data_IF_948407639417
#
_entry.id   IF_948407639417
#
_cell.length_a   1.000
_cell.length_b   1.000
_cell.length_c   1.000
_cell.angle_alpha   90.00
_cell.angle_beta   90.00
_cell.angle_gamma   90.00
#
_symmetry.space_group_name_H-M   'P 1'
#
loop_
_entity.id
_entity.type
_entity.pdbx_description
1 polymer ?
#
# COMPACT_ATOMS: atom_id res chain seq x y z
N UNK A 1 -18.76 -22.64 32.09
CA UNK A 1 -18.50 -21.25 32.50
C UNK A 1 -18.89 -20.89 30.32
N UNK A 2 -19.77 -20.41 30.02
CA UNK A 2 -19.73 -19.58 28.68
C UNK A 2 -19.24 -18.51 28.47
N UNK A 3 -18.16 -17.91 28.32
CA UNK A 3 -18.30 -16.57 27.81
C UNK A 3 -18.62 -16.16 26.79
N UNK A 4 -19.95 -14.97 26.73
CA UNK A 4 -20.70 -14.34 25.88
C UNK A 4 -19.47 -13.15 25.14
N UNK A 5 -19.20 -13.64 24.49
CA UNK A 5 -18.92 -12.88 22.95
C UNK A 5 -20.34 -11.78 22.90
N UNK A 6 -20.10 -10.73 23.36
CA UNK A 6 -21.39 -9.41 22.62
C UNK A 6 -20.80 -9.07 21.11
N UNK A 7 -21.29 -9.37 20.59
CA UNK A 7 -21.36 -8.68 19.02
C UNK A 7 -22.02 -7.37 19.04
N UNK A 8 -21.67 -6.28 18.73
CA UNK A 8 -22.41 -5.12 19.03
C UNK A 8 -23.13 -4.88 17.25
N UNK A 9 -24.00 -5.21 16.78
CA UNK A 9 -24.38 -4.58 15.84
C UNK A 9 -24.94 -3.28 15.70
N UNK A 10 -24.18 -2.01 15.44
CA UNK A 10 -23.89 -0.78 15.40
C UNK A 10 -24.84 -0.37 13.63
N UNK A 11 -26.09 -0.14 13.54
CA UNK A 11 -26.38 0.54 12.28
C UNK A 11 -26.48 1.87 12.96
N UNK A 12 -25.41 2.80 12.56
CA UNK A 12 -25.35 4.34 12.29
C UNK A 12 -24.69 4.92 10.96
N UNK A 13 -25.73 5.60 10.52
CA UNK A 13 -25.21 6.75 9.62
C UNK A 13 -24.11 7.69 9.73
N UNK A 14 -23.36 7.66 8.71
CA UNK A 14 -22.27 8.98 8.22
C UNK A 14 -21.82 9.45 9.52
N UNK A 15 -20.56 9.05 10.18
CA UNK A 15 -19.67 9.88 11.14
C UNK A 15 -18.83 9.87 10.22
N UNK A 16 -17.65 11.04 9.67
CA UNK A 16 -16.28 11.00 9.50
C UNK A 16 -15.76 11.02 10.09
N UNK A 17 -14.89 9.85 10.01
CA UNK A 17 -13.36 9.51 10.51
C UNK A 17 -12.64 10.18 10.57
N UNK A 18 -12.04 11.03 11.14
CA UNK A 18 -11.04 12.05 10.48
C UNK A 18 -9.21 11.57 10.42
N UNK A 19 -9.25 11.38 9.22
CA UNK A 19 -7.93 10.28 8.70
C UNK A 19 -6.82 11.68 9.44
N UNK A 20 -5.75 11.66 10.37
CA UNK A 20 -4.49 12.09 10.13
C UNK A 20 -3.91 11.41 10.62
N UNK A 21 -3.40 10.62 9.21
CA UNK A 21 -2.04 10.67 8.58
C UNK A 21 -1.72 11.71 7.88
N UNK A 22 -1.27 12.88 7.89
CA UNK A 22 -0.93 13.65 7.19
C UNK A 22 0.08 13.38 6.01
N UNK A 23 -0.41 13.06 5.03
CA UNK A 23 -0.38 12.50 3.15
C UNK A 23 -1.81 13.21 2.71
N UNK A 24 -1.66 13.88 1.27
CA UNK A 24 -2.74 13.70 0.89
C UNK A 24 -4.05 13.06 0.92
N UNK A 25 -5.00 13.00 1.29
CA UNK A 25 -6.32 11.55 1.20
C UNK A 25 -5.75 10.54 -0.16
N UNK A 26 -5.00 9.80 0.12
CA UNK A 26 -4.60 9.09 -0.73
C UNK A 26 -5.67 8.28 -1.79
N UNK A 27 -7.33 8.70 -1.20
CA UNK A 27 -8.23 8.35 -2.39
C UNK A 27 -8.30 9.30 -3.18
N UNK A 28 -8.11 10.43 -2.61
CA UNK A 28 -8.04 11.82 -3.44
C UNK A 28 -7.30 11.97 -4.46
N UNK A 29 -5.97 11.67 -4.01
CA UNK A 29 -4.64 11.83 -5.15
C UNK A 29 -4.91 10.40 -6.01
N UNK A 30 -6.24 9.49 -5.38
CA UNK A 30 -6.21 7.88 -6.19
C UNK A 30 -7.58 7.98 -7.03
N UNK A 31 -7.44 9.01 -8.02
CA UNK A 31 -8.56 9.29 -8.82
C UNK A 31 -9.29 8.52 -9.57
N UNK A 32 -9.04 7.12 -9.46
CA UNK A 32 -10.33 6.11 -9.82
C UNK A 32 -11.05 5.61 -8.87
N UNK A 33 -12.49 5.92 -9.37
CA UNK A 33 -13.82 5.31 -9.13
C UNK A 33 -13.86 4.25 -9.04
N UNK A 34 -12.96 2.99 -9.40
CA UNK A 34 -12.98 1.58 -8.63
C UNK A 34 -12.07 1.43 -7.85
N UNK A 35 -11.77 2.86 -6.94
CA UNK A 35 -11.24 2.15 -5.37
C UNK A 35 -12.45 2.28 -4.26
N UNK A 36 -12.41 0.90 -4.01
CA UNK A 36 -13.00 0.70 -2.06
C UNK A 36 -12.43 1.09 -1.22
N UNK A 37 -11.17 1.25 -1.29
CA UNK A 37 -10.55 1.19 0.19
C UNK A 37 -9.06 1.39 -0.24
N UNK A 38 -7.96 2.25 0.09
CA UNK A 38 -6.74 2.24 0.05
C UNK A 38 -6.26 2.97 1.47
N UNK A 39 -4.79 2.36 2.14
CA UNK A 39 -4.22 2.63 2.92
C UNK A 39 -2.92 2.46 3.18
N UNK A 40 -1.98 2.71 3.85
CA UNK A 40 -0.57 2.77 3.86
C UNK A 40 -0.37 2.19 5.28
N UNK A 41 1.26 1.21 5.12
CA UNK A 41 1.59 0.94 6.02
C UNK A 41 3.24 0.98 5.66
N UNK A 42 3.89 1.75 6.50
CA UNK A 42 5.19 2.01 5.90
C UNK A 42 5.27 3.18 5.01
N UNK A 43 5.91 1.74 3.67
CA UNK A 43 6.49 2.53 2.51
C UNK A 43 5.21 1.92 1.43
N UNK A 44 3.95 0.92 1.82
CA UNK A 44 3.39 0.03 0.93
C UNK A 44 2.13 0.78 1.55
N UNK A 45 1.33 0.80 -0.17
CA UNK A 45 0.09 0.88 -0.01
C UNK A 45 -1.36 -0.26 -0.55
N UNK A 46 -1.88 -0.82 0.57
CA UNK A 46 -2.78 -2.19 0.20
C UNK A 46 -4.17 -0.84 -0.35
N UNK A 47 -4.69 -1.85 -1.67
CA UNK A 47 -5.80 -1.45 -2.34
C UNK A 47 -6.72 -2.42 -2.34
N UNK A 48 -7.67 -2.03 -1.90
CA UNK A 48 -9.03 -2.78 -2.40
C UNK A 48 -10.01 -2.06 -3.54
N UNK A 49 -10.03 -2.90 -4.64
CA UNK A 49 -11.26 -2.18 -5.64
C UNK A 49 -12.72 -3.01 -5.42
N UNK A 50 -13.74 -2.02 -5.93
CA UNK A 50 -14.71 -1.96 -6.37
C UNK A 50 -15.11 -3.28 -7.23
N UNK A 51 -14.39 -3.98 -8.33
CA UNK A 51 -14.74 -4.77 -9.14
C UNK A 51 -14.36 -6.26 -8.31
N UNK A 52 -14.02 -6.20 -7.51
CA UNK A 52 -14.35 -7.48 -6.70
C UNK A 52 -15.78 -7.54 -5.49
N UNK A 53 -16.45 -6.48 -5.65
CA UNK A 53 -17.90 -6.69 -5.12
C UNK A 53 -18.68 -7.58 -5.81
N UNK A 54 -19.54 -8.50 -5.55
CA UNK A 54 -20.50 -9.66 -5.84
C UNK A 54 -20.99 -8.46 -6.79
N UNK A 55 -20.73 -8.93 -8.36
CA UNK A 55 -22.16 -8.45 -9.07
C UNK A 55 -23.15 -9.29 -9.10
N UNK A 56 -24.87 -8.43 -8.95
CA UNK A 56 -25.81 -8.58 -9.06
C UNK A 56 -25.96 -10.17 -9.10
N UNK A 57 -25.63 -10.76 -9.65
CA UNK A 57 -25.52 -12.51 -10.05
C UNK A 57 -25.32 -13.44 -8.59
N UNK A 58 -24.03 -12.62 -8.31
CA UNK A 58 -23.70 -13.75 -6.74
C UNK A 58 -23.98 -12.58 -6.00
N UNK A 59 -24.26 -11.54 -5.94
CA UNK A 59 -25.17 -10.48 -4.45
C UNK A 59 -26.13 -11.41 -3.85
N UNK A 60 -24.80 -11.40 -2.66
CA UNK A 60 -26.24 -12.12 -1.48
C UNK A 60 -26.85 -10.62 -0.95
N UNK A 61 -28.31 -10.93 -0.41
CA UNK A 61 -29.01 -9.86 -0.26
C UNK A 61 -30.05 -10.53 1.55
N UNK A 62 -29.96 -11.51 2.05
CA UNK A 62 -29.99 -12.10 3.01
C UNK A 62 -28.85 -12.23 3.74
N UNK A 63 -29.20 -11.85 4.82
CA UNK A 63 -28.22 -12.44 6.02
C UNK A 63 -27.80 -13.67 6.81
N UNK A 64 -28.99 -14.44 6.07
CA UNK A 64 -28.92 -16.22 6.74
C UNK A 64 -28.00 -16.81 5.99
N UNK A 65 -27.63 -15.75 4.76
CA UNK A 65 -26.64 -16.57 3.81
C UNK A 65 -25.17 -16.24 3.47
N UNK A 66 -24.68 -15.19 4.52
CA UNK A 66 -23.21 -14.71 5.01
C UNK A 66 -22.99 -15.71 5.82
N UNK A 67 -21.53 -15.86 5.88
CA UNK A 67 -21.20 -16.59 6.75
C UNK A 67 -21.18 -16.35 8.19
N UNK A 68 -20.93 -16.76 9.22
CA UNK A 68 -21.44 -16.23 10.67
C UNK A 68 -20.15 -15.10 11.16
N UNK A 69 -20.29 -14.48 11.72
CA UNK A 69 -19.43 -13.76 12.31
C UNK A 69 -17.93 -13.97 12.84
N UNK A 70 -18.12 -15.35 13.41
CA UNK A 70 -16.36 -15.80 14.11
C UNK A 70 -16.03 -16.41 13.01
N UNK A 71 -16.57 -17.03 11.91
CA UNK A 71 -16.12 -17.27 10.93
C UNK A 71 -15.05 -16.45 9.68
N UNK A 72 -15.95 -15.33 9.57
CA UNK A 72 -15.85 -14.13 8.69
C UNK A 72 -14.21 -13.75 9.42
N UNK A 73 -14.46 -13.13 10.65
CA UNK A 73 -13.10 -12.77 11.80
C UNK A 73 -12.32 -13.68 11.83
N UNK A 74 -12.38 -14.60 11.40
CA UNK A 74 -10.84 -15.85 10.88
C UNK A 74 -10.58 -15.82 9.32
N UNK A 75 -11.44 -15.61 8.79
CA UNK A 75 -10.86 -15.43 7.08
C UNK A 75 -10.78 -13.92 6.70
N UNK A 76 -11.37 -12.81 8.19
CA UNK A 76 -10.26 -11.64 7.78
C UNK A 76 -9.26 -11.52 8.23
N UNK A 77 -8.62 -12.28 9.25
CA UNK A 77 -7.03 -12.00 9.94
C UNK A 77 -6.07 -11.69 8.89
N UNK A 78 -5.02 -11.41 8.86
CA UNK A 78 -3.99 -11.05 7.98
C UNK A 78 -3.65 -12.42 7.59
N UNK A 79 -3.62 -12.43 6.30
CA UNK A 79 -2.59 -13.62 5.68
C UNK A 79 -1.47 -13.84 6.48
N UNK A 80 -0.38 -15.13 6.50
CA UNK A 80 0.84 -14.86 7.20
C UNK A 80 1.31 -14.34 6.13
N UNK A 81 1.77 -14.39 4.34
CA UNK A 81 2.51 -13.52 3.81
C UNK A 81 2.06 -11.76 4.28
N UNK A 82 1.03 -11.54 4.37
CA UNK A 82 0.23 -10.41 4.68
C UNK A 82 1.21 -9.61 5.87
N UNK A 83 1.39 -10.56 6.61
CA UNK A 83 2.10 -10.10 8.30
C UNK A 83 3.33 -10.56 8.12
N UNK A 84 4.25 -11.27 7.57
CA UNK A 84 5.48 -10.91 7.19
C UNK A 84 6.08 -9.48 6.34
N UNK A 85 4.84 -9.25 5.47
CA UNK A 85 5.30 -8.38 4.47
C UNK A 85 4.88 -6.76 5.61
N UNK A 86 4.06 -6.48 6.52
CA UNK A 86 3.76 -5.82 7.55
C UNK A 86 4.93 -5.53 8.58
N UNK A 87 5.37 -6.88 8.85
CA UNK A 87 6.94 -6.94 9.93
C UNK A 87 8.30 -6.36 8.85
N UNK A 88 8.48 -6.77 7.45
CA UNK A 88 9.56 -5.97 7.02
C UNK A 88 8.91 -4.38 6.86
N UNK A 89 7.64 -4.21 6.52
CA UNK A 89 7.70 -2.66 6.11
C UNK A 89 7.61 -1.80 7.52
N UNK A 90 7.56 -2.07 8.85
CA UNK A 90 7.12 -1.71 10.35
C UNK A 90 8.57 -1.82 10.65
N UNK A 91 9.71 -2.60 10.40
CA UNK A 91 10.74 -3.34 11.44
C UNK A 91 10.61 -4.33 12.58
N UNK A 92 9.89 -4.73 12.39
CA UNK A 92 9.38 -4.99 13.64
C UNK A 92 7.83 -6.10 13.66
N UNK A 93 7.90 -7.23 14.42
CA UNK A 93 6.59 -8.18 14.28
C UNK A 93 5.73 -7.47 14.97
N UNK A 94 4.11 -7.57 14.46
CA UNK A 94 3.29 -6.97 14.73
C UNK A 94 1.98 -8.30 15.18
N UNK A 95 1.48 -7.62 16.35
CA UNK A 95 0.29 -8.48 16.72
C UNK A 95 -1.14 -7.58 16.03
N UNK A 96 -2.00 -8.68 15.47
CA UNK A 96 -3.15 -7.74 14.82
C UNK A 96 -4.37 -7.97 16.08
N UNK A 97 -4.76 -7.27 16.22
CA UNK A 97 -5.80 -6.93 17.52
C UNK A 97 -7.49 -6.64 16.79
N UNK A 98 -8.56 -7.24 16.89
CA UNK A 98 -9.47 -7.29 15.79
C UNK A 98 -10.17 -5.86 16.56
N UNK A 99 -10.11 -4.83 16.30
CA UNK A 99 -11.05 -3.86 16.70
C UNK A 99 -12.46 -3.30 16.24
N UNK A 100 -12.90 -3.82 14.96
CA UNK A 100 -14.23 -3.84 14.77
C UNK A 100 -14.02 -4.83 13.11
N UNK A 101 -15.63 -5.31 13.81
CA UNK A 101 -15.79 -6.32 12.28
C UNK A 101 -17.56 -5.80 11.71
N UNK A 102 -17.63 -5.21 10.42
CA UNK A 102 -19.09 -4.72 9.90
C UNK A 102 -19.52 -5.36 8.48
N UNK A 103 -20.87 -5.82 8.93
CA UNK A 103 -21.14 -6.58 7.61
C UNK A 103 -21.97 -4.75 6.58
N UNK A 104 -21.40 -4.67 5.56
CA UNK A 104 -21.97 -3.58 4.94
C UNK A 104 -22.64 -4.24 3.92
N UNK A 105 -23.70 -3.50 3.47
CA UNK A 105 -24.79 -4.05 2.54
C UNK A 105 -24.47 -2.76 1.52
N UNK A 106 -23.73 -3.22 0.29
CA UNK A 106 -23.77 -2.62 -0.91
C UNK A 106 -24.82 -2.28 -1.90
N UNK A 107 -26.19 -2.74 -1.52
CA UNK A 107 -27.45 -2.57 -2.45
C UNK A 107 -27.28 -3.86 -3.30
N UNK A 108 -27.04 -3.37 -5.06
CA UNK A 108 -27.18 -4.48 -5.48
C UNK A 108 -26.01 -5.57 -5.36
N UNK A 109 -25.20 -5.13 -5.00
CA UNK A 109 -23.81 -6.10 -5.12
C UNK A 109 -23.49 -6.80 -3.58
N UNK A 110 -24.57 -6.91 -3.01
CA UNK A 110 -24.66 -7.82 -1.73
C UNK A 110 -23.97 -6.98 -0.14
N UNK A 111 -23.81 -8.42 0.39
CA UNK A 111 -23.13 -7.89 1.46
C UNK A 111 -21.64 -8.12 1.61
N UNK A 112 -21.16 -7.53 2.32
CA UNK A 112 -19.66 -7.54 2.66
C UNK A 112 -18.65 -7.49 3.72
N UNK A 113 -18.32 -8.36 4.31
CA UNK A 113 -17.71 -7.83 5.71
C UNK A 113 -16.39 -7.43 5.65
N UNK A 114 -16.53 -6.24 6.74
CA UNK A 114 -15.10 -5.18 6.26
C UNK A 114 -14.53 -5.60 8.23
N UNK A 115 -13.04 -5.55 8.08
CA UNK A 115 -12.64 -5.81 9.75
C UNK A 115 -11.16 -4.79 9.65
N UNK A 116 -11.54 -3.71 10.96
CA UNK A 116 -10.45 -3.29 11.32
C UNK A 116 -9.50 -3.77 12.36
N UNK A 117 -8.54 -3.98 11.94
CA UNK A 117 -7.53 -4.68 13.10
C UNK A 117 -6.32 -3.34 13.39
N UNK A 118 -6.21 -3.37 14.19
CA UNK A 118 -4.77 -2.67 15.55
C UNK A 118 -3.75 -3.29 15.50
N UNK A 119 -2.97 -2.82 14.88
CA UNK A 119 -1.45 -3.79 14.99
C UNK A 119 -0.67 -3.25 15.94
N UNK A 120 -0.05 -3.88 16.93
CA UNK A 120 0.63 -3.56 18.10
C UNK A 120 2.37 -4.28 18.45
N UNK A 121 3.48 -3.47 18.48
CA UNK A 121 4.75 -4.14 18.22
C UNK A 121 4.54 -5.27 19.44
N UNK A 122 4.82 -6.89 19.04
CA UNK A 122 5.00 -7.79 19.96
C UNK A 122 5.96 -7.46 21.15
N UNK A 123 7.31 -7.18 20.76
CA UNK A 123 8.15 -6.77 21.40
C UNK A 123 7.70 -5.35 22.34
N UNK A 124 7.75 -5.56 23.87
CA UNK A 124 6.53 -4.23 24.20
C UNK A 124 6.93 -2.79 24.19
N UNK A 125 5.83 -2.17 23.94
CA UNK A 125 6.04 -0.27 23.75
C UNK A 125 4.67 -0.45 23.07
N UNK A 126 4.13 0.62 24.17
CA UNK A 126 2.98 1.67 23.64
C UNK A 126 3.03 2.68 23.41
N UNK A 127 4.22 3.14 22.42
CA UNK A 127 4.30 4.31 21.98
C UNK A 127 4.28 4.48 20.56
N UNK A 128 2.83 5.48 20.76
CA UNK A 128 2.26 6.47 19.61
C UNK A 128 0.60 5.11 19.00
N UNK A 129 0.46 5.89 17.92
CA UNK A 129 -1.32 5.23 17.41
C UNK A 129 -1.00 3.70 16.90
N UNK A 130 -1.18 2.63 16.97
CA UNK A 130 -1.33 1.28 16.34
C UNK A 130 -1.74 2.16 15.15
N UNK A 131 -0.61 0.96 13.59
CA UNK A 131 -1.42 1.40 12.48
C UNK A 131 -2.54 0.55 12.00
N UNK A 132 -3.19 0.83 11.39
CA UNK A 132 -4.42 0.08 11.17
C UNK A 132 -4.06 -0.46 9.84
N UNK A 133 -4.79 -1.90 10.34
CA UNK A 133 -5.06 -2.79 8.68
C UNK A 133 -6.29 -3.28 8.82
N UNK A 134 -6.82 -2.75 7.08
CA UNK A 134 -8.14 -3.23 6.78
C UNK A 134 -8.01 -4.54 5.97
N UNK A 135 -9.57 -5.02 5.83
CA UNK A 135 -9.18 -6.44 5.21
C UNK A 135 -10.82 -6.57 4.78
N UNK A 136 -11.14 -7.57 3.93
CA UNK A 136 -12.29 -7.91 3.33
C UNK A 136 -12.98 -8.64 3.27
N UNK A 137 -13.84 -9.67 3.62
CA UNK A 137 -14.52 -10.86 3.16
C UNK A 137 -15.89 -10.91 2.54
N UNK A 138 -15.59 -11.94 1.30
CA UNK A 138 -17.38 -12.25 0.77
C UNK A 138 -17.93 -13.18 1.53
N UNK A 139 -19.57 -12.90 1.56
CA UNK A 139 -20.67 -13.57 1.85
C UNK A 139 -19.93 -15.22 2.34
N UNK A 140 -19.55 -15.53 1.57
CA UNK A 140 -18.67 -17.14 1.51
C UNK A 140 -17.98 -17.25 2.21
N UNK A 141 -17.13 -16.37 2.55
CA UNK A 141 -15.89 -16.47 3.68
C UNK A 141 -14.83 -16.59 3.04
N UNK A 142 -14.55 -16.28 1.73
CA UNK A 142 -13.26 -15.98 0.60
C UNK A 142 -12.91 -15.00 1.05
N UNK A 143 -11.97 -14.39 1.23
CA UNK A 143 -11.09 -13.48 1.78
C UNK A 143 -10.86 -12.33 0.15
N UNK A 144 -10.54 -11.37 0.33
CA UNK A 144 -10.84 -10.51 -0.89
C UNK A 144 -9.22 -10.03 -0.60
N UNK A 145 -8.16 -9.97 -1.72
CA UNK A 145 -7.12 -9.69 -1.99
C UNK A 145 -6.87 -8.37 -2.40
N UNK A 146 -5.73 -7.73 -1.55
CA UNK A 146 -5.61 -6.21 -2.05
C UNK A 146 -4.22 -6.37 -2.79
N UNK A 147 -4.22 -5.31 -3.97
CA UNK A 147 -3.38 -5.33 -4.91
C UNK A 147 -2.50 -4.01 -3.84
N UNK A 148 -1.01 -4.23 -3.75
CA UNK A 148 -0.12 -3.94 -3.19
C UNK A 148 1.08 -3.10 -3.98
N UNK A 149 1.52 -1.98 -3.35
CA UNK A 149 2.12 -0.93 -4.30
C UNK A 149 3.45 -0.49 -3.29
N UNK A 150 4.55 -0.35 -3.79
CA UNK A 150 5.78 0.86 -3.11
C UNK A 150 5.18 1.62 -3.59
N UNK A 151 4.70 2.90 -2.78
CA UNK A 151 4.79 4.58 -2.70
C UNK A 151 5.58 5.17 -2.39
N UNK A 152 6.54 6.11 -2.87
CA UNK A 152 6.91 7.21 -2.30
C UNK A 152 6.34 8.31 -2.79
N UNK A 153 6.34 9.53 -1.74
CA UNK A 153 6.09 10.79 -2.00
C UNK A 153 7.17 12.11 -2.36
N UNK A 154 7.02 12.53 -3.08
CA UNK A 154 8.45 13.47 -2.80
C UNK A 154 7.54 14.73 -3.67
N UNK A 155 7.37 16.38 -2.50
CA UNK A 155 6.44 17.50 -2.82
C UNK A 155 8.20 18.94 -3.48
N UNK A 156 8.03 18.73 -4.79
CA UNK A 156 8.95 20.03 -4.98
C UNK A 156 7.83 21.12 -4.50
N UNK A 157 9.15 21.77 -3.21
CA UNK A 157 8.73 22.86 -2.87
C UNK A 157 8.76 23.70 -3.56
N UNK A 158 9.26 24.58 -4.91
CA UNK A 158 9.29 25.65 -5.85
C UNK A 158 8.11 25.20 -7.21
N UNK A 159 7.83 24.21 -6.75
CA UNK A 159 6.19 24.13 -8.13
C UNK A 159 4.98 24.08 -7.84
N UNK A 160 4.99 23.32 -6.11
CA UNK A 160 3.57 23.01 -5.83
C UNK A 160 3.34 21.93 -6.21
N UNK A 161 4.32 20.84 -6.88
CA UNK A 161 4.27 19.50 -7.80
C UNK A 161 4.64 18.84 -6.70
N UNK A 162 3.72 17.70 -6.83
CA UNK A 162 4.28 16.29 -6.39
C UNK A 162 4.84 15.46 -7.07
N UNK A 163 6.12 14.54 -6.73
CA UNK A 163 6.21 13.44 -7.77
C UNK A 163 6.03 11.96 -7.01
N UNK A 164 5.43 11.57 -7.72
CA UNK A 164 5.18 9.85 -6.90
C UNK A 164 5.97 9.05 -7.81
N UNK A 165 6.45 8.19 -6.85
CA UNK A 165 7.39 6.87 -7.27
C UNK A 165 6.58 5.55 -6.58
N UNK A 166 6.34 4.85 -7.62
CA UNK A 166 5.31 3.18 -7.48
C UNK A 166 5.42 2.39 -8.43
N UNK A 167 5.93 1.16 -7.35
CA UNK A 167 6.12 -0.07 -8.09
C UNK A 167 5.10 -1.29 -7.42
N UNK A 168 4.54 -1.59 -8.51
CA UNK A 168 3.22 -2.79 -8.23
C UNK A 168 4.14 -4.18 -7.97
N UNK A 169 3.25 -4.37 -6.45
CA UNK A 169 3.71 -6.18 -6.49
C UNK A 169 3.67 -7.44 -7.35
N UNK A 170 2.96 -6.86 -8.11
CA UNK A 170 2.36 -7.91 -9.32
C UNK A 170 3.59 -7.97 -10.17
N UNK A 171 4.36 -6.76 -10.26
CA UNK A 171 5.73 -6.61 -11.36
C UNK A 171 6.91 -7.28 -10.88
N UNK A 172 6.85 -7.54 -9.19
CA UNK A 172 8.30 -8.41 -8.71
C UNK A 172 7.83 -9.62 -9.61
N UNK A 173 8.39 -10.10 -10.39
CA UNK A 173 8.83 -11.00 -11.72
C UNK A 173 9.71 -11.70 -10.80
N UNK A 174 9.69 -13.04 -10.84
CA UNK A 174 10.95 -14.12 -10.02
C UNK A 174 12.14 -14.40 -11.47
N UNK A 175 12.67 -13.39 -11.90
CA UNK A 175 13.77 -13.25 -13.08
C UNK A 175 15.08 -13.65 -11.88
N UNK A 176 16.15 -14.23 -13.07
CA UNK A 176 17.81 -14.89 -12.28
C UNK A 176 18.67 -13.64 -12.44
N UNK A 177 17.86 -12.52 -13.01
CA UNK A 177 19.35 -11.36 -13.44
C UNK A 177 19.24 -10.90 -12.26
N UNK A 178 20.55 -10.82 -11.48
CA UNK A 178 21.17 -10.12 -10.39
C UNK A 178 22.04 -9.44 -10.83
N UNK A 179 21.58 -7.69 -10.42
CA UNK A 179 21.86 -6.87 -10.94
C UNK A 179 22.71 -6.56 -9.74
N UNK A 180 23.62 -5.93 -9.89
CA UNK A 180 24.97 -5.31 -9.45
C UNK A 180 24.56 -3.93 -8.54
N UNK A 181 25.05 -3.36 -7.12
CA UNK A 181 24.78 -2.02 -7.16
C UNK A 181 24.79 -0.61 -7.82
N UNK A 182 26.28 -1.02 -8.46
CA UNK A 182 26.30 -0.01 -9.41
C UNK A 182 25.03 0.61 -10.67
N UNK A 183 24.85 -0.94 -11.63
CA UNK A 183 23.72 -0.78 -12.43
C UNK A 183 22.19 -0.07 -11.66
N UNK A 184 22.03 -0.74 -10.61
CA UNK A 184 20.64 -0.16 -9.63
C UNK A 184 20.71 1.18 -9.68
N UNK A 185 22.19 1.81 -8.92
CA UNK A 185 21.97 3.51 -9.25
C UNK A 185 21.79 3.47 -10.32
N UNK A 186 22.81 3.13 -11.38
CA UNK A 186 21.92 3.60 -12.83
C UNK A 186 20.74 3.12 -13.40
N UNK A 187 19.99 2.48 -12.89
CA UNK A 187 18.81 2.45 -13.80
C UNK A 187 18.06 3.74 -12.91
N UNK A 188 18.38 3.49 -11.85
CA UNK A 188 17.47 4.40 -10.73
C UNK A 188 17.70 6.07 -11.20
N UNK A 189 18.65 6.02 -12.10
CA UNK A 189 19.08 7.44 -12.10
C UNK A 189 18.17 8.11 -13.33
N UNK A 190 18.81 7.16 -14.29
CA UNK A 190 17.81 6.96 -15.94
C UNK A 190 16.12 6.97 -15.41
N UNK A 191 15.77 6.70 -14.85
CA UNK A 191 14.04 6.47 -14.59
C UNK A 191 14.24 7.83 -14.57
N UNK A 192 14.68 8.24 -13.21
CA UNK A 192 14.59 10.16 -13.03
C UNK A 192 14.69 10.73 -13.91
N UNK A 193 15.76 11.17 -14.63
CA UNK A 193 16.08 11.98 -15.73
C UNK A 193 14.68 11.80 -16.79
N UNK A 194 14.49 10.58 -16.95
CA UNK A 194 13.07 10.75 -17.84
C UNK A 194 11.72 11.21 -17.39
N UNK A 195 11.61 11.03 -15.97
CA UNK A 195 10.16 11.26 -15.58
C UNK A 195 10.24 13.03 -14.94
N UNK A 196 11.42 13.30 -15.53
CA UNK A 196 11.95 14.97 -15.18
C UNK A 196 12.01 15.81 -16.76
N UNK A 197 12.31 14.65 -17.74
CA UNK A 197 12.54 15.01 -19.18
C UNK A 197 11.05 15.19 -19.50
N UNK A 198 10.07 14.39 -19.20
CA UNK A 198 8.73 14.23 -19.98
C UNK A 198 7.87 14.74 -19.41
N UNK A 199 7.78 15.75 -17.93
CA UNK A 199 7.31 16.48 -17.20
C UNK A 199 7.24 17.82 -17.53
N UNK A 200 8.81 18.82 -17.28
CA UNK A 200 9.63 19.90 -17.78
C UNK A 200 9.55 20.66 -16.08
N UNK A 201 9.46 19.65 -15.34
CA UNK A 201 9.13 20.38 -13.94
C UNK A 201 10.19 21.20 -13.52
N UNK A 202 9.94 22.51 -12.80
CA UNK A 202 10.58 23.35 -12.36
C UNK A 202 12.03 23.09 -11.37
N UNK A 203 11.90 22.59 -11.02
CA UNK A 203 13.05 21.95 -10.52
C UNK A 203 13.77 20.85 -11.29
N UNK A 204 15.59 20.93 -11.55
CA UNK A 204 16.08 20.13 -12.59
C UNK A 204 17.07 18.93 -12.15
N UNK A 205 16.58 17.61 -12.87
CA UNK A 205 17.26 16.92 -12.31
C UNK A 205 19.03 16.87 -11.89
N UNK A 206 19.26 17.88 -12.65
CA UNK A 206 20.47 17.66 -12.73
C UNK A 206 21.17 18.26 -10.62
N UNK A 207 20.23 18.50 -10.05
CA UNK A 207 20.32 18.96 -8.85
C UNK A 207 19.83 17.80 -7.95
N UNK A 208 19.55 16.77 -8.22
CA UNK A 208 19.33 15.95 -7.29
C UNK A 208 20.84 14.83 -7.52
N UNK A 209 21.24 14.53 -6.17
CA UNK A 209 22.39 13.99 -5.50
C UNK A 209 21.82 12.59 -4.91
N UNK A 210 22.47 11.60 -5.69
CA UNK A 210 22.81 9.98 -4.97
C UNK A 210 23.10 10.07 -3.73
N UNK A 211 21.84 9.58 -2.51
CA UNK A 211 22.24 9.55 -1.43
C UNK A 211 22.88 8.17 -0.51
N UNK A 212 21.42 7.48 -1.09
CA UNK A 212 22.25 5.94 -0.40
C UNK A 212 21.25 4.89 -1.00
N UNK A 213 21.56 3.73 -0.80
CA UNK A 213 20.68 2.47 -1.97
C UNK A 213 20.73 1.41 -0.31
N UNK A 214 19.56 0.33 -0.30
CA UNK A 214 19.46 -0.41 0.82
C UNK A 214 18.84 -1.69 -0.15
N UNK A 215 18.76 -2.54 0.18
CA UNK A 215 17.89 -3.87 -0.06
C UNK A 215 16.64 -4.24 0.96
N UNK A 216 15.92 -4.44 -0.21
CA UNK A 216 14.40 -4.92 0.85
C UNK A 216 14.30 -6.20 0.32
N UNK A 217 13.64 -7.17 0.80
CA UNK A 217 13.53 -8.39 0.81
C UNK A 217 11.64 -8.32 1.33
N UNK A 218 11.21 -8.55 -0.12
CA UNK A 218 9.57 -8.19 0.01
C UNK A 218 8.91 -9.84 0.12
N UNK A 219 8.42 -10.16 1.06
CA UNK A 219 7.22 -11.64 0.64
C UNK A 219 5.80 -10.87 -0.05
N UNK A 220 5.90 -11.93 -1.11
CA UNK A 220 5.05 -11.41 -2.27
C UNK A 220 3.46 -12.71 -1.92
N UNK A 221 3.96 -13.55 -1.92
CA UNK A 221 3.14 -14.73 -2.15
C UNK A 221 3.90 -15.72 -1.05
N UNK A 222 2.91 -16.85 -0.54
CA UNK A 222 3.27 -17.97 -0.39
C UNK A 222 2.67 -18.86 -1.07
N UNK A 223 3.81 -19.95 -1.43
CA UNK A 223 3.69 -20.75 -2.28
C UNK A 223 3.25 -22.09 -1.88
N UNK A 224 2.82 -23.59 -2.20
CA UNK A 224 1.84 -24.50 -2.08
C UNK A 224 2.31 -25.45 -1.02
N UNK A 225 3.82 -24.99 -0.40
CA UNK A 225 4.13 -25.71 0.88
C UNK A 225 3.85 -24.32 1.80
N UNK A 226 3.35 -23.82 2.05
CA UNK A 226 3.13 -22.61 3.12
C UNK A 226 4.46 -21.64 3.21
N UNK A 227 5.73 -21.86 2.16
CA UNK A 227 6.73 -21.03 2.40
C UNK A 227 6.54 -20.00 1.76
N UNK A 228 6.89 -18.96 1.88
CA UNK A 228 7.22 -17.05 1.58
C UNK A 228 7.67 -17.19 0.67
N UNK A 229 7.75 -16.96 -0.65
CA UNK A 229 8.16 -16.31 -1.68
C UNK A 229 8.62 -15.02 -1.19
N UNK A 230 10.11 -14.75 -1.07
CA UNK A 230 10.45 -13.39 -1.01
C UNK A 230 10.94 -12.95 -2.40
N UNK A 231 10.56 -11.37 -2.93
CA UNK A 231 11.32 -11.10 -3.87
C UNK A 231 12.37 -9.71 -3.38
N UNK A 232 13.02 -9.34 -4.06
CA UNK A 232 14.47 -8.44 -3.39
C UNK A 232 13.79 -7.00 -4.56
N UNK A 233 13.86 -5.92 -3.67
CA UNK A 233 13.72 -4.39 -4.35
C UNK A 233 14.97 -3.69 -3.83
N UNK A 234 15.23 -3.07 -4.32
CA UNK A 234 16.62 -1.78 -3.95
C UNK A 234 15.29 -0.41 -3.86
N UNK A 235 15.45 0.15 -3.04
CA UNK A 235 15.26 1.50 -2.49
C UNK A 235 16.59 2.04 -3.17
N UNK A 236 16.10 3.12 -3.75
CA UNK A 236 17.53 3.73 -4.16
C UNK A 236 17.18 5.15 -3.76
N UNK A 237 17.83 6.30 -2.75
CA UNK A 237 17.64 7.66 -2.55
C UNK A 237 18.33 8.58 -3.19
N UNK A 238 17.30 9.47 -3.63
CA UNK A 238 18.27 10.74 -3.83
C UNK A 238 17.93 12.02 -3.58
N UNK A 239 18.59 12.69 -2.79
CA UNK A 239 18.22 14.25 -2.09
C UNK A 239 18.16 15.22 -2.96
N UNK A 240 17.94 16.96 -2.82
CA UNK A 240 18.51 17.93 -3.93
C UNK A 240 19.76 17.78 -3.60
N UNK A 241 20.57 18.38 -4.36
CA UNK A 241 22.28 19.19 -4.21
C UNK A 241 21.92 20.22 -3.15
N UNK A 242 22.52 20.43 -2.17
CA UNK A 242 22.73 22.02 -1.33
C UNK A 242 22.66 23.12 -2.20
N UNK A 243 22.13 24.05 -2.05
CA UNK A 243 22.33 25.31 -2.58
C UNK A 243 22.24 26.26 -1.64
N UNK A 244 23.22 27.47 -1.97
CA UNK A 244 22.89 28.18 -0.53
C UNK A 244 21.35 28.81 -0.41
N UNK A 245 20.69 28.86 -0.82
CA UNK A 245 19.12 29.21 -0.87
C UNK A 245 18.32 28.21 -0.16
N UNK A 246 18.43 26.77 -0.33
CA UNK A 246 17.59 26.16 0.14
C UNK A 246 18.33 25.37 1.67
N UNK A 247 18.42 26.10 2.71
CA UNK A 247 18.06 25.70 3.91
C UNK A 247 16.81 24.88 4.32
N UNK A 248 17.37 23.45 3.29
CA UNK A 248 15.84 22.40 4.09
C UNK A 248 16.22 22.14 4.97
N UNK A 249 15.29 22.16 6.06
CA UNK A 249 15.33 21.23 7.22
C UNK A 249 14.58 20.23 7.18
N UNK A 250 15.24 19.00 7.29
CA UNK A 250 14.81 17.57 7.29
C UNK A 250 14.60 17.13 6.02
N UNK A 251 15.92 16.54 5.26
CA UNK A 251 15.77 16.74 3.19
C UNK A 251 14.66 15.31 3.11
N UNK A 252 13.66 15.47 2.70
CA UNK A 252 13.06 14.77 1.81
C UNK A 252 13.94 14.07 0.71
N UNK A 253 13.68 12.43 0.90
CA UNK A 253 14.54 12.06 -0.08
C UNK A 253 13.44 11.77 -1.25
N UNK A 254 13.87 11.72 -2.50
CA UNK A 254 12.90 11.22 -4.02
C UNK A 254 13.66 9.51 -3.34
N UNK A 255 12.40 8.09 -3.13
CA UNK A 255 13.21 7.24 -3.40
C UNK A 255 12.47 6.63 -4.86
N UNK A 256 13.43 5.65 -5.46
CA UNK A 256 12.99 5.13 -6.37
C UNK A 256 13.36 3.61 -6.12
N UNK A 257 12.09 3.35 -6.54
CA UNK A 257 12.09 1.41 -6.25
C UNK A 257 13.05 0.77 -7.64
N UNK A 258 13.94 -0.11 -7.54
CA UNK A 258 14.56 -0.57 -8.34
C UNK A 258 14.34 -2.59 -8.33
N UNK A 259 13.88 -3.39 -8.98
CA UNK A 259 13.93 -4.54 -8.90
C UNK A 259 15.05 -5.25 -9.05
N UNK A 260 15.30 -7.04 -8.70
CA UNK A 260 16.70 -7.51 -9.11
C UNK A 260 16.73 -7.54 -10.27
N UNK A 261 15.91 -7.76 -11.37
CA UNK A 261 16.18 -7.87 -12.65
C UNK A 261 15.95 -6.23 -13.24
N UNK A 262 16.12 -4.95 -12.90
CA UNK A 262 15.95 -3.75 -13.35
C UNK A 262 14.71 -3.08 -13.98
N UNK A 263 13.62 -3.60 -13.25
CA UNK A 263 12.31 -2.62 -13.04
C UNK A 263 12.11 -1.78 -12.02
N UNK A 264 12.44 -0.77 -12.53
CA UNK A 264 12.00 0.50 -11.94
C UNK A 264 10.91 0.88 -11.32
N UNK A 265 10.50 2.01 -10.76
CA UNK A 265 9.09 2.41 -10.29
C UNK A 265 8.41 2.80 -11.43
N UNK A 266 7.28 3.32 -11.54
CA UNK A 266 6.91 4.81 -12.47
C UNK A 266 6.95 5.89 -11.27
N UNK A 267 7.64 6.72 -12.82
CA UNK A 267 7.16 8.03 -11.89
C UNK A 267 6.39 9.35 -12.35
N UNK A 268 5.73 8.98 -11.60
CA UNK A 268 4.42 10.82 -12.43
C UNK A 268 4.61 11.78 -11.35
N UNK A 269 3.77 13.51 -11.95
CA UNK A 269 3.92 14.19 -11.54
C UNK A 269 2.31 14.52 -11.53
N UNK A 270 1.75 15.24 -10.23
CA UNK A 270 0.35 15.05 -10.14
C UNK A 270 -0.23 14.57 -10.14
N UNK A 271 -0.07 13.58 -10.33
CA UNK A 271 -1.29 12.37 -10.83
C UNK A 271 -1.06 10.94 -10.60
N UNK A 272 -1.76 10.09 -9.82
CA UNK A 272 -2.13 8.41 -10.14
C UNK A 272 -3.72 8.34 -10.64
N UNK A 273 -3.17 7.87 -12.05
CA UNK A 273 -3.45 7.12 -12.71
C UNK A 273 -3.76 5.49 -12.59
N UNK A 274 -4.85 4.56 -11.69
CA UNK A 274 -4.31 3.35 -11.05
C UNK A 274 -4.94 2.48 -12.29
N UNK A 275 -4.95 2.89 -13.64
CA UNK A 275 -6.10 1.88 -14.14
C UNK A 275 -5.18 2.02 -15.80
N UNK A 276 -3.72 2.58 -16.18
CA UNK A 276 -3.23 2.67 -17.30
C UNK A 276 -1.58 2.06 -17.22
N UNK A 277 -1.49 0.93 -17.59
CA UNK A 277 0.21 0.20 -17.20
C UNK A 277 0.34 0.55 -18.44
N UNK A 278 0.23 2.21 -18.87
CA UNK A 278 1.09 2.93 -20.13
C UNK A 278 0.68 4.30 -19.77
N UNK A 279 1.46 5.40 -19.98
CA UNK A 279 1.19 7.11 -20.00
C UNK A 279 -0.32 6.99 -21.29
N UNK A 280 -0.97 8.01 -21.07
CA UNK A 280 -1.83 7.90 -22.29
C UNK A 280 -0.66 8.97 -23.31
N UNK A 281 -0.78 8.51 -24.90
CA UNK A 281 -0.13 9.75 -25.76
C UNK A 281 -1.17 11.17 -26.07
#
# INVERSE_FOLDING_TARGET
>A
MRTAILAFLALFSYVGMLSAQVGPDLQDTMLDRNVLDAFPIGDAVFLYRNEQLPLKEKAVSDLSKIIPVDQAVQAGRPSQTTRELITVLLKGRQRPHLQQAIAFNFGDSGFVWSFYWNLFPEAGGLGGRPYQFRSYVNPDGSQWTSEKFLLDEFSIAASEQTLFSMLAFEDLENRKLILDGDKIRELATAALHRAFEQNEPKVKPESLRFRDQSLLELPVEADNTDKILTRKVWMVKFIPAETPETKIHDVDSIKVWVTEDGQTSELTFDRWEAKANRPKQ
#
